data_IF_772992201170
#
_entry.id   IF_772992201170
#
_cell.length_a   1.000
_cell.length_b   1.000
_cell.length_c   1.000
_cell.angle_alpha   90.00
_cell.angle_beta   90.00
_cell.angle_gamma   90.00
#
_symmetry.space_group_name_H-M   'P 1'
#
loop_
_entity.id
_entity.type
_entity.pdbx_description
1 polymer ?
#
# COMPACT_ATOMS: atom_id res chain seq x y z
N UNK A 1 8.69 11.51 3.79
CA UNK A 1 9.12 10.51 3.27
C UNK A 1 7.74 10.02 2.27
N UNK A 2 7.86 9.65 0.84
CA UNK A 2 6.91 9.03 0.42
C UNK A 2 6.96 7.59 -0.41
N UNK A 3 5.93 6.80 0.49
CA UNK A 3 5.71 5.09 0.13
C UNK A 3 4.88 4.46 -0.33
N UNK A 4 4.48 3.89 -0.97
CA UNK A 4 4.08 2.70 -1.51
C UNK A 4 3.72 1.83 -0.26
N UNK A 5 2.40 1.55 0.54
CA UNK A 5 2.32 0.89 1.35
C UNK A 5 1.55 -0.36 0.44
N UNK A 6 1.87 -1.70 0.82
CA UNK A 6 0.79 -2.72 0.65
C UNK A 6 -0.58 -2.80 1.65
N UNK A 7 -1.57 -3.76 1.15
CA UNK A 7 -2.76 -3.21 1.89
C UNK A 7 -3.17 -4.40 3.58
N UNK A 8 -1.88 -5.24 3.34
CA UNK A 8 -1.65 -6.40 4.26
C UNK A 8 -1.09 -5.42 5.64
N UNK A 9 -0.18 -4.40 5.36
CA UNK A 9 0.03 -3.13 6.43
C UNK A 9 -1.28 -2.60 7.37
N UNK A 10 -1.98 -2.17 6.05
CA UNK A 10 -3.02 -1.62 6.74
C UNK A 10 -4.17 -2.44 7.63
N UNK A 11 -3.98 -3.32 6.64
CA UNK A 11 -5.16 -4.61 7.62
C UNK A 11 -4.04 -5.05 9.01
N UNK A 12 -2.78 -5.25 9.25
CA UNK A 12 -2.36 -5.44 10.17
C UNK A 12 -2.36 -4.55 11.47
N UNK A 13 -2.29 -3.35 11.16
CA UNK A 13 -2.69 -2.14 11.50
C UNK A 13 -4.11 -2.24 12.66
N UNK A 14 -4.98 -2.44 11.63
CA UNK A 14 -6.30 -2.14 11.58
C UNK A 14 -7.03 -3.03 12.45
N UNK A 15 -6.52 -5.21 12.59
CA UNK A 15 -6.45 -5.96 13.67
C UNK A 15 -5.54 -5.53 15.11
N UNK A 16 -5.08 -5.07 15.19
CA UNK A 16 -4.14 -4.65 16.46
C UNK A 16 -3.51 -3.62 16.09
N UNK A 17 -2.77 -3.12 17.66
CA UNK A 17 -1.85 -1.62 17.89
C UNK A 17 -0.66 -2.71 17.93
N UNK A 18 -0.18 -2.01 16.69
CA UNK A 18 1.43 -2.16 16.63
C UNK A 18 2.59 -1.40 16.14
N UNK A 19 3.74 -1.32 16.23
CA UNK A 19 4.39 -0.35 16.30
C UNK A 19 4.86 0.52 15.07
N UNK A 20 3.92 -0.38 13.95
CA UNK A 20 4.09 0.36 12.18
C UNK A 20 2.70 0.86 12.33
N UNK A 21 2.00 1.15 13.41
CA UNK A 21 0.80 2.19 13.51
C UNK A 21 1.46 3.65 13.75
N UNK A 22 2.58 3.43 14.55
CA UNK A 22 3.28 4.78 14.98
C UNK A 22 3.62 5.60 13.39
N UNK A 23 4.61 4.71 12.75
CA UNK A 23 4.83 4.87 11.41
C UNK A 23 3.77 5.50 10.75
N UNK A 24 2.52 4.46 10.61
CA UNK A 24 1.28 4.60 9.52
C UNK A 24 0.68 6.49 9.70
N UNK A 25 0.65 6.71 11.42
CA UNK A 25 0.43 7.70 11.47
C UNK A 25 1.35 9.00 11.77
N UNK A 26 2.54 8.31 11.39
CA UNK A 26 3.22 9.62 11.56
C UNK A 26 3.50 10.86 10.35
N UNK A 27 3.68 11.93 10.98
CA UNK A 27 3.32 13.23 9.76
C UNK A 27 4.65 13.08 8.87
N UNK A 28 5.83 12.59 9.07
CA UNK A 28 6.93 12.42 8.36
C UNK A 28 6.79 11.56 7.44
N UNK A 29 5.50 10.61 7.09
CA UNK A 29 5.33 9.78 5.88
C UNK A 29 4.22 10.12 5.37
N UNK A 30 4.08 9.99 3.71
CA UNK A 30 3.16 10.02 2.92
C UNK A 30 2.89 8.85 1.79
N UNK A 31 1.49 8.24 2.74
CA UNK A 31 1.68 6.58 1.73
C UNK A 31 0.69 6.96 0.24
N UNK A 32 1.38 6.12 -0.24
CA UNK A 32 0.33 6.29 -1.66
C UNK A 32 0.11 4.50 -1.56
N UNK A 33 -1.08 3.75 -2.04
CA UNK A 33 -1.81 2.40 -2.24
C UNK A 33 -2.46 2.90 -3.79
N UNK A 34 -2.67 1.56 -4.63
CA UNK A 34 -3.61 1.33 -5.46
C UNK A 34 -4.90 1.56 -5.02
N UNK A 35 -6.16 2.15 -5.90
CA UNK A 35 -7.42 1.82 -5.41
C UNK A 35 -7.70 0.55 -5.17
N UNK A 36 -7.06 -0.51 -5.81
CA UNK A 36 -7.18 -2.30 -6.05
C UNK A 36 -7.36 -2.24 -4.38
N UNK A 37 -6.56 -1.36 -3.18
CA UNK A 37 -6.96 -1.94 -1.96
C UNK A 37 -8.38 -1.63 -1.08
N UNK A 38 -9.04 -0.93 -2.00
CA UNK A 38 -10.86 -0.95 -1.59
C UNK A 38 -11.17 -2.53 -1.72
N UNK A 39 -10.98 -2.87 -3.01
CA UNK A 39 -11.02 -4.50 -3.00
C UNK A 39 -10.83 -5.45 -2.09
N UNK A 40 -9.42 -5.47 -1.82
CA UNK A 40 -9.30 -6.23 -0.21
C UNK A 40 -9.58 -5.46 0.11
N UNK A 41 -10.01 -4.47 0.56
CA UNK A 41 -10.66 -3.88 2.66
C UNK A 41 -11.94 -4.40 2.49
N UNK A 42 -12.94 -4.65 1.00
CA UNK A 42 -14.02 -5.32 1.70
C UNK A 42 -14.36 -6.78 1.38
N UNK A 43 -12.99 -7.40 0.64
CA UNK A 43 -12.78 -8.90 0.71
C UNK A 43 -12.44 -9.45 2.34
N UNK A 44 -11.63 -8.55 3.13
CA UNK A 44 -10.88 -9.24 4.35
C UNK A 44 -11.78 -8.19 5.15
N UNK A 45 -12.57 -7.07 5.05
CA UNK A 45 -13.63 -6.83 6.52
C UNK A 45 -13.86 -7.65 7.56
N UNK A 46 -14.73 -8.78 7.18
CA UNK A 46 -15.09 -9.91 8.44
C UNK A 46 -13.78 -10.33 8.65
N UNK A 47 -12.64 -10.99 8.36
CA UNK A 47 -11.85 -11.29 9.03
C UNK A 47 -10.93 -10.24 9.99
N UNK A 48 -10.92 -8.96 9.63
CA UNK A 48 -10.58 -7.84 10.22
C UNK A 48 -11.08 -7.58 11.22
N UNK A 49 -12.37 -7.89 11.25
CA UNK A 49 -13.34 -7.18 12.59
C UNK A 49 -13.70 -8.91 13.29
N UNK A 50 -13.14 -9.56 13.07
CA UNK A 50 -12.98 -10.89 13.75
C UNK A 50 -11.91 -10.95 14.82
N UNK A 51 -11.10 -9.93 14.42
CA UNK A 51 -9.48 -9.99 14.99
C UNK A 51 -9.51 -8.99 15.95
N UNK A 52 -9.93 -7.60 15.47
CA UNK A 52 -10.28 -6.30 16.14
C UNK A 52 -10.81 -6.53 17.34
N UNK A 53 -11.70 -7.38 17.74
CA UNK A 53 -12.35 -7.67 18.59
C UNK A 53 -13.30 -6.16 19.28
N UNK A 54 -13.44 -5.33 18.36
CA UNK A 54 -14.21 -4.31 18.03
C UNK A 54 -15.99 -4.71 17.85
N UNK A 55 -16.91 -3.68 17.27
CA UNK A 55 -17.37 -3.23 17.09
C UNK A 55 -17.17 -2.56 14.94
N UNK A 56 -18.28 -3.35 14.28
CA UNK A 56 -18.26 -2.79 13.01
C UNK A 56 -18.41 -1.44 12.62
N UNK A 57 -18.98 -0.57 13.75
CA UNK A 57 -18.73 0.94 13.38
C UNK A 57 -17.37 1.44 13.91
N UNK A 58 -16.94 0.79 15.29
CA UNK A 58 -15.52 1.40 15.78
C UNK A 58 -14.61 0.86 14.76
N UNK A 59 -14.46 -0.12 13.76
CA UNK A 59 -13.75 -0.46 12.36
C UNK A 59 -13.43 0.47 11.77
N UNK A 60 -14.86 0.85 11.20
CA UNK A 60 -15.16 1.77 9.77
C UNK A 60 -14.50 3.20 10.68
N UNK A 61 -15.07 3.56 11.86
CA UNK A 61 -14.40 4.49 12.45
C UNK A 61 -13.16 4.64 12.20
N UNK A 62 -12.17 3.78 12.44
CA UNK A 62 -10.75 3.48 12.79
C UNK A 62 -10.03 3.61 11.20
N UNK A 63 -10.71 2.64 10.31
CA UNK A 63 -10.73 3.40 8.85
C UNK A 63 -10.75 4.62 8.20
N UNK A 64 -11.59 5.10 8.81
CA UNK A 64 -11.75 6.58 7.69
C UNK A 64 -10.39 7.35 8.77
N UNK A 65 -10.07 7.11 9.64
CA UNK A 65 -8.87 7.74 10.64
C UNK A 65 -7.59 6.98 9.36
N UNK A 66 -7.42 6.21 9.45
CA UNK A 66 -6.06 5.74 8.22
C UNK A 66 -6.92 6.09 6.95
N UNK A 67 -7.68 6.43 6.14
CA UNK A 67 -7.89 7.13 5.09
C UNK A 67 -7.37 8.43 5.14
N UNK A 68 -7.35 9.42 5.89
CA UNK A 68 -6.71 10.36 6.02
C UNK A 68 -5.53 10.67 5.83
N UNK A 69 -4.83 9.44 6.06
CA UNK A 69 -3.17 9.59 6.20
C UNK A 69 -2.75 8.58 4.86
N UNK A 70 -3.57 8.16 3.99
CA UNK A 70 -3.10 7.38 2.93
C UNK A 70 -3.44 8.32 1.45
N UNK A 71 -3.06 7.62 0.69
CA UNK A 71 -3.36 8.80 -0.80
C UNK A 71 -3.58 7.21 -1.33
N UNK A 72 -5.03 7.26 -1.34
CA UNK A 72 -5.64 6.40 -2.62
C UNK A 72 -5.42 7.21 -3.97
N UNK A 73 -4.68 6.03 -4.62
CA UNK A 73 -4.46 6.36 -6.47
C UNK A 73 -5.60 5.45 -7.22
N UNK A 74 -6.20 6.18 -8.25
CA UNK A 74 -7.08 5.60 -8.76
C UNK A 74 -6.51 4.76 -10.20
N UNK A 75 -6.52 3.92 -10.62
CA UNK A 75 -6.63 2.61 -11.74
C UNK A 75 -5.89 3.78 -12.87
N UNK A 76 -6.72 4.84 -13.19
CA UNK A 76 -6.36 5.57 -14.14
C UNK A 76 -4.92 6.26 -14.28
N UNK A 77 -4.54 6.57 -13.30
CA UNK A 77 -3.44 7.35 -12.77
C UNK A 77 -1.76 6.33 -12.78
N UNK A 78 -2.08 5.11 -13.21
CA UNK A 78 -1.22 4.60 -13.12
C UNK A 78 -1.67 2.72 -14.33
N UNK A 79 -2.59 3.32 -14.82
CA UNK A 79 -3.02 2.20 -15.76
C UNK A 79 -1.73 1.95 -16.80
N UNK A 80 -1.15 2.95 -17.52
CA UNK A 80 0.19 2.71 -18.44
C UNK A 80 0.96 1.48 -18.63
N UNK A 81 1.39 1.52 -16.53
CA UNK A 81 2.15 0.56 -15.97
C UNK A 81 2.16 -0.90 -15.76
N UNK A 82 0.51 -1.17 -16.24
CA UNK A 82 0.13 -2.65 -15.78
C UNK A 82 0.17 -3.56 -16.40
N UNK A 83 0.82 -3.09 -17.77
CA UNK A 83 1.32 -4.24 -18.72
C UNK A 83 2.78 -4.28 -18.16
N UNK A 84 3.52 -3.50 -18.03
CA UNK A 84 4.96 -3.36 -17.68
C UNK A 84 5.17 -4.42 -16.19
N UNK A 85 4.39 -4.21 -15.07
CA UNK A 85 4.17 -4.46 -14.24
C UNK A 85 3.84 -6.46 -14.14
N UNK A 86 2.74 -6.13 -14.64
CA UNK A 86 2.61 -7.87 -15.40
C UNK A 86 3.53 -9.01 -15.49
N UNK A 87 4.32 -7.86 -16.69
CA UNK A 87 5.58 -8.66 -17.11
C UNK A 87 6.77 -8.93 -16.01
N UNK A 88 6.56 -8.65 -14.92
CA UNK A 88 7.99 -8.07 -13.74
C UNK A 88 7.20 -9.34 -12.20
N UNK A 89 6.04 -9.06 -12.55
CA UNK A 89 5.57 -9.66 -11.01
C UNK A 89 4.13 -10.90 -11.44
N UNK A 90 3.81 -10.26 -12.51
CA UNK A 90 2.32 -11.59 -12.52
C UNK A 90 2.89 -12.82 -12.51
N UNK A 91 3.50 -13.40 -12.88
CA UNK A 91 3.88 -15.24 -12.68
C UNK A 91 4.30 -15.37 -11.14
N UNK A 92 4.79 -14.32 -10.42
CA UNK A 92 5.29 -14.09 -8.90
C UNK A 92 4.05 -14.12 -8.54
N UNK A 93 2.95 -13.03 -7.99
CA UNK A 93 2.27 -12.52 -7.29
C UNK A 93 1.34 -11.55 -8.37
N UNK A 94 0.60 -12.00 -8.95
CA UNK A 94 -0.54 -11.23 -9.54
C UNK A 94 -1.22 -10.49 -9.10
N UNK A 95 -1.16 -10.02 -7.73
CA UNK A 95 -2.12 -9.33 -6.66
C UNK A 95 -0.86 -7.89 -6.41
N UNK A 96 0.19 -8.20 -6.75
CA UNK A 96 1.26 -7.45 -6.19
C UNK A 96 1.19 -6.24 -7.51
N UNK A 97 0.47 -6.64 -9.09
CA UNK A 97 0.82 -6.10 -9.97
C UNK A 97 -0.17 -4.30 -10.21
N UNK A 98 -0.71 -4.11 -9.49
CA UNK A 98 -1.23 -2.88 -9.48
C UNK A 98 -0.41 -1.71 -8.54
N UNK A 99 0.74 -2.50 -7.59
CA UNK A 99 1.61 -1.64 -6.68
C UNK A 99 2.59 -1.46 -7.58
N UNK A 100 3.03 -2.48 -8.11
CA UNK A 100 4.33 -2.00 -9.10
C UNK A 100 4.17 -1.48 -10.12
N UNK A 101 2.77 -1.60 -11.04
CA UNK A 101 2.12 -0.25 -11.95
C UNK A 101 2.44 1.14 -11.12
N UNK A 102 1.55 1.48 -10.09
CA UNK A 102 2.05 2.91 -8.89
C UNK A 102 3.23 2.87 -9.09
N UNK A 103 3.87 2.02 -8.58
CA UNK A 103 5.66 2.58 -8.60
C UNK A 103 6.09 2.86 -9.81
N UNK A 104 5.84 1.96 -11.14
CA UNK A 104 6.27 2.53 -12.12
C UNK A 104 6.26 4.14 -12.61
N UNK A 105 4.40 4.05 -11.63
CA UNK A 105 3.96 5.27 -12.94
C UNK A 105 4.36 6.29 -12.39
N UNK A 106 4.56 6.44 -10.65
CA UNK A 106 5.67 7.74 -10.43
C UNK A 106 7.17 8.05 -10.53
N UNK A 107 7.55 6.86 -11.25
CA UNK A 107 8.74 7.21 -11.53
C UNK A 107 8.70 8.13 -13.32
N UNK A 108 8.08 7.56 -14.26
CA UNK A 108 7.23 7.69 -15.58
C UNK A 108 7.32 9.35 -15.74
N UNK A 109 6.28 9.62 -14.46
CA UNK A 109 5.97 11.31 -14.57
C UNK A 109 6.87 12.44 -13.85
N UNK A 110 7.64 11.80 -13.96
CA UNK A 110 9.23 12.78 -13.59
C UNK A 110 9.22 13.55 -12.49
N UNK A 111 8.01 13.23 -11.43
CA UNK A 111 7.86 14.12 -10.74
C UNK A 111 9.15 14.21 -9.57
N UNK A 112 10.21 14.74 -9.85
CA UNK A 112 11.75 14.64 -9.59
C UNK A 112 12.08 14.28 -8.30
N UNK A 113 13.14 13.58 -8.36
CA UNK A 113 13.70 13.40 -6.86
C UNK A 113 12.81 12.91 -5.62
N UNK A 114 12.22 12.18 -6.15
CA UNK A 114 11.72 11.36 -5.02
C UNK A 114 12.38 10.16 -4.04
N UNK A 115 13.34 11.10 -3.25
CA UNK A 115 14.33 10.70 -2.28
C UNK A 115 14.70 9.13 -2.12
N UNK A 116 15.08 8.79 -3.52
CA UNK A 116 16.07 7.26 -3.75
C UNK A 116 14.91 5.87 -2.74
N UNK A 117 13.70 5.85 -2.34
CA UNK A 117 13.38 5.08 -1.62
C UNK A 117 11.67 5.17 -1.63
N UNK A 118 11.55 4.66 -2.81
CA UNK A 118 10.34 4.12 -2.88
C UNK A 118 10.45 2.85 -2.46
N UNK A 119 10.24 2.00 -1.12
CA UNK A 119 10.02 0.81 -0.40
C UNK A 119 9.00 0.59 -0.55
N UNK A 120 8.42 -0.82 -0.97
CA UNK A 120 7.44 -1.19 -1.28
C UNK A 120 7.15 -2.03 0.64
N UNK A 121 7.04 -1.28 1.26
CA UNK A 121 6.73 -1.29 2.54
C UNK A 121 5.80 -2.75 2.73
N UNK A 122 6.33 -3.78 2.80
CA UNK A 122 5.47 -5.19 3.04
C UNK A 122 5.99 -5.69 4.54
N UNK A 123 4.27 -6.47 5.61
CA UNK A 123 4.79 -6.61 6.23
C UNK A 123 5.53 -8.46 6.39
N UNK A 124 5.02 -9.19 5.19
CA UNK A 124 5.60 -10.38 4.97
C UNK A 124 6.83 -10.83 4.83
N UNK A 125 8.08 -9.45 4.72
CA UNK A 125 9.40 -10.08 5.04
C UNK A 125 10.15 -9.16 6.31
N UNK A 126 10.59 -9.78 7.27
CA UNK A 126 11.21 -8.82 8.47
C UNK A 126 12.38 -8.05 8.04
N UNK A 127 12.52 -7.12 6.45
CA UNK A 127 13.44 -6.92 6.13
C UNK A 127 12.75 -6.07 5.02
N UNK A 128 13.36 -4.18 4.99
CA UNK A 128 13.22 -3.50 3.98
C UNK A 128 13.28 -4.40 2.03
N UNK A 129 12.49 -4.07 1.80
CA UNK A 129 12.65 -4.08 0.44
C UNK A 129 12.72 -2.97 -0.44
N UNK A 130 14.03 -2.63 -0.40
CA UNK A 130 14.50 -1.19 -1.26
C UNK A 130 14.08 -1.41 -2.50
N UNK A 131 13.48 -1.21 -3.41
CA UNK A 131 13.43 -1.09 -5.03
C UNK A 131 14.36 0.24 -4.92
N UNK A 132 15.45 0.35 -5.05
CA UNK A 132 16.64 0.71 -5.72
C UNK A 132 16.37 0.62 -7.20
N UNK A 133 16.15 1.27 -7.71
CA UNK A 133 16.17 1.34 -9.19
C UNK A 133 16.71 0.13 -9.75
N UNK A 134 15.29 -0.39 -11.08
CA UNK A 134 15.17 -1.33 -11.66
C UNK A 134 16.28 -1.40 -12.95
N UNK A 135 17.94 -1.51 -12.90
CA UNK A 135 18.12 -1.78 -14.07
C UNK A 135 17.57 -3.70 -13.97
N UNK A 136 16.57 -4.01 -14.70
CA UNK A 136 16.23 -4.77 -15.73
C UNK A 136 18.09 -5.33 -16.47
#
# INVERSE_FOLDING_TARGET
MKLIIDSNIIFSELMKKSITREILLSPNFTFYIPDFYNIELEKYKSAILEKFGGTEKELDELVKIIHEKIIVVVEEEYFDEMNRAEKIIGKIDPKDIPFIALALSIESKGIGALDKRLALFKAKFNTDLFYEGINL
#
